data_IF_079341160488
#
_entry.id   IF_079341160488
#
_cell.length_a   1.000
_cell.length_b   1.000
_cell.length_c   1.000
_cell.angle_alpha   90.00
_cell.angle_beta   90.00
_cell.angle_gamma   90.00
#
_symmetry.space_group_name_H-M   'P 1'
#
loop_
_entity.id
_entity.type
_entity.pdbx_description
1 polymer ?
#
# COMPACT_ATOMS: atom_id res chain seq x y z
N UNK A 1 -4.97 2.81 -24.98
CA UNK A 1 -4.10 2.43 -24.26
C UNK A 1 -3.98 2.10 -23.11
N UNK A 2 -3.28 1.00 -22.81
CA UNK A 2 -3.21 0.59 -21.13
C UNK A 2 -1.82 1.43 -20.34
N UNK A 3 -2.56 2.45 -19.65
CA UNK A 3 -1.68 2.85 -18.25
C UNK A 3 -1.26 1.74 -17.06
N UNK A 4 -0.11 1.47 -17.07
CA UNK A 4 1.12 0.60 -15.83
C UNK A 4 1.56 1.68 -15.16
N UNK A 5 1.20 1.95 -13.62
CA UNK A 5 1.16 3.03 -13.28
C UNK A 5 2.04 2.43 -11.76
N UNK A 6 3.24 2.87 -11.83
CA UNK A 6 4.38 3.44 -11.14
C UNK A 6 4.83 4.43 -10.23
N UNK A 7 5.81 4.45 -9.57
CA UNK A 7 6.23 5.64 -9.26
C UNK A 7 7.75 5.30 -9.83
N UNK A 8 8.70 6.35 -9.97
CA UNK A 8 10.28 6.72 -10.47
C UNK A 8 11.15 5.01 -9.72
N UNK A 9 11.13 5.24 -8.33
CA UNK A 9 11.73 4.81 -7.38
C UNK A 9 11.28 3.09 -7.37
N UNK A 10 10.15 2.37 -8.08
CA UNK A 10 10.04 1.36 -7.56
C UNK A 10 10.22 0.52 -9.75
N UNK A 11 10.87 1.36 -10.72
CA UNK A 11 10.88 0.85 -11.77
C UNK A 11 12.57 -0.18 -11.66
N UNK A 12 12.15 -1.34 -12.18
CA UNK A 12 13.26 -2.51 -12.13
C UNK A 12 12.85 -3.33 -10.77
N UNK A 13 12.36 -2.54 -10.40
CA UNK A 13 12.16 -3.62 -8.86
C UNK A 13 10.40 -4.15 -8.61
N UNK A 14 9.61 -3.47 -9.62
CA UNK A 14 8.65 -4.36 -9.62
C UNK A 14 8.69 -6.08 -10.77
N UNK A 15 8.64 -6.71 -10.25
CA UNK A 15 8.83 -7.97 -10.77
C UNK A 15 8.17 -8.83 -11.35
N UNK A 16 6.82 -8.32 -11.46
CA UNK A 16 5.66 -8.65 -11.98
C UNK A 16 5.47 -7.63 -13.03
N UNK A 17 5.48 -6.73 -13.36
CA UNK A 17 5.55 -5.72 -14.18
C UNK A 17 5.84 -6.31 -15.56
N UNK A 18 7.30 -6.84 -15.64
CA UNK A 18 7.88 -7.34 -16.43
C UNK A 18 7.06 -8.73 -17.11
N UNK A 19 6.14 -9.13 -16.46
CA UNK A 19 5.37 -10.51 -16.76
C UNK A 19 4.53 -9.97 -17.45
N UNK A 20 3.77 -8.90 -16.88
CA UNK A 20 2.18 -8.39 -17.13
C UNK A 20 2.49 -7.92 -18.53
N UNK A 21 3.57 -7.47 -18.73
CA UNK A 21 3.92 -6.64 -19.78
C UNK A 21 4.05 -7.05 -20.89
N UNK A 22 4.60 -8.88 -20.71
CA UNK A 22 4.54 -9.83 -21.92
C UNK A 22 3.32 -10.48 -22.29
N UNK A 23 2.81 -10.61 -21.06
CA UNK A 23 1.00 -11.25 -21.46
C UNK A 23 0.46 -10.35 -21.66
N UNK A 24 0.33 -8.81 -21.97
CA UNK A 24 -0.83 -8.47 -22.51
C UNK A 24 -0.04 -7.75 -23.91
N UNK A 25 1.07 -7.60 -24.44
CA UNK A 25 2.02 -7.57 -25.49
C UNK A 25 1.61 -8.62 -26.28
N UNK A 26 1.70 -10.13 -25.96
CA UNK A 26 1.58 -11.42 -26.41
C UNK A 26 -0.04 -11.39 -26.58
N UNK A 27 -1.08 -10.48 -26.40
CA UNK A 27 -2.35 -10.36 -26.76
C UNK A 27 -2.70 -9.12 -27.42
N UNK A 28 -1.98 -8.72 -27.66
CA UNK A 28 -1.82 -7.56 -28.88
C UNK A 28 -2.15 -6.28 -28.43
N UNK A 29 -2.10 -6.12 -26.83
CA UNK A 29 -2.69 -4.90 -25.97
C UNK A 29 -1.63 -3.80 -26.15
N UNK A 30 -1.52 -2.56 -26.80
CA UNK A 30 -0.84 -1.42 -26.26
C UNK A 30 -0.74 -0.90 -24.80
N UNK A 31 0.69 -1.00 -24.64
CA UNK A 31 0.76 -0.42 -23.10
C UNK A 31 1.49 0.36 -23.19
N UNK A 32 1.80 1.26 -22.15
CA UNK A 32 3.00 2.04 -21.61
C UNK A 32 3.31 1.92 -20.22
N UNK A 33 4.63 2.29 -19.87
CA UNK A 33 4.62 2.12 -18.02
C UNK A 33 5.23 3.90 -17.41
N UNK A 34 4.22 4.31 -16.61
CA UNK A 34 4.15 5.34 -16.63
C UNK A 34 4.55 6.11 -14.71
N UNK A 35 4.82 6.93 -14.50
CA UNK A 35 4.95 6.89 -12.86
C UNK A 35 3.69 8.02 -13.17
N UNK A 36 3.02 7.60 -11.52
CA UNK A 36 1.94 8.54 -11.10
C UNK A 36 2.15 9.83 -10.81
N UNK A 37 3.30 10.35 -10.50
CA UNK A 37 3.54 12.66 -10.16
C UNK A 37 3.54 12.98 -11.75
N UNK A 38 4.09 12.26 -12.56
CA UNK A 38 4.28 13.25 -13.79
C UNK A 38 3.45 13.92 -14.15
N UNK A 39 3.00 15.36 -14.02
CA UNK A 39 2.26 16.03 -14.38
C UNK A 39 2.14 16.42 -15.92
N UNK A 40 3.27 16.28 -16.62
CA UNK A 40 2.80 15.93 -18.32
C UNK A 40 1.87 14.98 -18.96
N UNK A 41 1.68 14.23 -18.21
CA UNK A 41 0.78 13.02 -18.70
C UNK A 41 -0.44 13.37 -19.14
N UNK A 42 -1.37 13.61 -20.06
CA UNK A 42 -3.10 13.79 -20.62
C UNK A 42 -3.03 12.19 -20.26
N UNK A 43 -3.85 11.90 -19.11
CA UNK A 43 -4.63 10.79 -18.37
C UNK A 43 -5.93 10.19 -19.70
N UNK A 44 -6.09 11.28 -20.15
CA UNK A 44 -7.26 10.43 -20.91
C UNK A 44 -7.01 10.07 -22.25
N UNK A 45 -5.77 9.86 -22.54
CA UNK A 45 -5.34 9.15 -24.29
C UNK A 45 -5.48 7.01 -23.64
N UNK A 46 -5.89 7.47 -22.32
CA UNK A 46 -5.45 5.77 -21.96
C UNK A 46 -7.10 5.21 -22.12
N UNK A 47 -7.36 4.13 -21.94
CA UNK A 47 -8.77 3.39 -22.27
C UNK A 47 -9.00 2.78 -20.58
N UNK A 48 -7.50 2.83 -20.34
CA UNK A 48 -7.68 1.76 -18.57
C UNK A 48 -6.37 2.36 -18.30
N UNK A 49 -5.86 2.91 -16.58
CA UNK A 49 -4.89 3.16 -15.61
C UNK A 49 -5.41 1.97 -14.66
N UNK A 50 -4.02 0.71 -14.11
CA UNK A 50 -3.87 -0.03 -13.60
C UNK A 50 -2.42 0.64 -12.46
N UNK A 51 -3.04 0.09 -11.35
CA UNK A 51 -1.93 0.46 -10.22
C UNK A 51 -1.08 -0.68 -10.26
N UNK A 52 0.15 -0.68 -10.58
CA UNK A 52 1.23 -1.95 -10.40
C UNK A 52 1.84 -1.13 -8.93
N UNK A 53 2.66 -0.12 -9.66
CA UNK A 53 4.03 -0.12 -8.42
C UNK A 53 4.08 1.46 -8.03
N UNK A 54 3.04 2.12 -7.29
CA UNK A 54 2.85 3.46 -7.16
C UNK A 54 3.26 3.42 -5.26
N UNK A 55 4.35 2.81 -4.82
CA UNK A 55 4.78 2.32 -3.81
C UNK A 55 5.50 3.50 -3.02
N UNK A 56 5.49 4.58 -3.46
CA UNK A 56 5.43 5.61 -2.38
C UNK A 56 4.58 6.27 -1.87
N UNK A 57 2.92 5.79 -2.30
CA UNK A 57 2.10 6.32 -2.14
C UNK A 57 1.75 6.54 -0.46
N UNK A 58 1.95 5.89 0.42
CA UNK A 58 2.12 6.62 1.77
C UNK A 58 3.17 7.42 2.40
N UNK A 59 3.92 8.14 1.49
CA UNK A 59 4.42 9.23 2.52
C UNK A 59 4.16 10.23 1.49
N UNK A 60 3.17 10.07 0.14
CA UNK A 60 2.44 11.22 -0.20
C UNK A 60 0.91 11.25 -0.69
N UNK A 61 0.37 10.93 0.58
CA UNK A 61 -1.00 9.94 0.91
C UNK A 61 -1.66 11.24 0.05
N UNK A 62 -1.78 12.25 0.50
CA UNK A 62 -2.59 13.10 -0.13
C UNK A 62 -2.73 13.87 -1.35
N UNK A 63 -1.56 13.50 -2.04
CA UNK A 63 -1.04 13.90 -3.66
C UNK A 63 -1.59 12.96 -4.20
N UNK A 64 -1.46 11.39 -3.96
CA UNK A 64 -1.58 10.09 -4.32
C UNK A 64 -3.10 9.81 -4.85
N UNK A 65 -3.58 10.14 -3.39
CA UNK A 65 -5.58 10.60 -3.80
C UNK A 65 -6.29 11.60 -4.23
N UNK A 66 -5.45 12.61 -4.52
CA UNK A 66 -5.86 13.70 -5.44
C UNK A 66 -6.36 13.34 -6.89
N UNK A 67 -4.63 12.78 -6.67
CA UNK A 67 -4.47 12.27 -8.36
C UNK A 67 -5.16 10.64 -8.74
N UNK A 68 -5.06 9.92 -8.33
CA UNK A 68 -5.94 8.93 -8.24
C UNK A 68 -7.82 9.15 -8.50
N UNK A 69 -8.13 10.44 -7.73
CA UNK A 69 -9.68 10.62 -8.27
C UNK A 69 -9.37 11.30 -9.38
N UNK A 70 -8.13 12.57 -9.72
CA UNK A 70 -7.97 13.10 -11.34
C UNK A 70 -8.12 12.02 -12.36
N UNK A 71 -7.66 11.04 -11.95
CA UNK A 71 -7.00 9.87 -13.34
C UNK A 71 -8.50 9.42 -13.28
N UNK A 72 -9.30 8.73 -12.66
CA UNK A 72 -10.48 8.07 -12.17
C UNK A 72 -11.48 8.86 -12.97
N UNK A 73 -11.49 10.49 -13.16
CA UNK A 73 -12.56 11.38 -13.45
C UNK A 73 -11.78 11.65 -14.81
N UNK A 74 -10.76 10.97 -15.88
CA UNK A 74 -10.00 10.96 -16.51
C UNK A 74 -10.41 9.92 -17.91
N UNK A 75 -9.71 8.75 -17.48
CA UNK A 75 -10.19 7.02 -17.64
C UNK A 75 -10.40 7.00 -16.79
N UNK A 76 -10.67 5.32 -16.75
CA UNK A 76 -11.02 3.91 -15.76
C UNK A 76 -9.74 3.52 -15.30
N UNK A 77 -9.98 4.28 -14.30
CA UNK A 77 -9.03 3.31 -13.35
C UNK A 77 -9.43 1.84 -12.98
N UNK A 78 -8.28 1.28 -13.54
CA UNK A 78 -8.73 -0.38 -13.19
C UNK A 78 -9.14 -0.56 -11.66
N UNK A 79 -8.42 -0.09 -11.00
CA UNK A 79 -8.62 -0.32 -9.59
C UNK A 79 -9.76 0.76 -9.04
N UNK A 80 -10.74 -0.01 -8.54
CA UNK A 80 -11.82 1.16 -8.52
C UNK A 80 -11.32 1.67 -7.04
N UNK A 81 -12.15 3.17 -7.63
CA UNK A 81 -11.52 4.19 -6.62
C UNK A 81 -11.97 4.50 -5.09
N UNK A 82 -12.94 4.06 -4.55
CA UNK A 82 -13.68 3.42 -3.66
C UNK A 82 -12.74 2.88 -2.62
N UNK A 83 -12.29 1.63 -3.65
CA UNK A 83 -11.54 0.42 -3.26
C UNK A 83 -10.08 0.85 -2.62
N UNK A 84 -9.67 1.66 -3.55
CA UNK A 84 -8.32 2.67 -3.61
C UNK A 84 -8.06 3.32 -2.32
N UNK A 85 -9.45 4.45 -1.86
CA UNK A 85 -9.45 5.26 -0.56
C UNK A 85 -9.46 4.18 -0.07
N UNK A 86 -10.42 2.99 0.59
CA UNK A 86 -10.47 1.99 1.48
C UNK A 86 -9.09 1.42 1.58
N UNK A 87 -9.11 0.85 0.63
CA UNK A 87 -7.17 0.18 0.83
C UNK A 87 -6.04 0.29 1.18
N UNK A 88 -5.77 1.97 1.47
CA UNK A 88 -4.33 2.60 1.26
C UNK A 88 -4.19 2.88 3.28
N UNK A 89 -5.38 2.37 3.81
CA UNK A 89 -5.33 2.26 5.59
C UNK A 89 -5.56 1.08 5.73
N UNK A 90 -5.04 0.42 6.18
CA UNK A 90 -4.92 -1.12 6.86
C UNK A 90 -6.40 -0.80 8.04
N UNK A 91 -6.69 0.43 8.12
CA UNK A 91 -8.38 -0.21 9.08
C UNK A 91 -9.28 -0.35 8.67
N UNK A 92 -9.33 -0.86 7.45
CA UNK A 92 -10.12 -1.95 6.29
C UNK A 92 -10.54 -3.11 7.06
N UNK A 93 -9.08 -3.34 7.71
CA UNK A 93 -9.37 -4.71 8.57
C UNK A 93 -10.24 -4.54 9.51
N UNK A 94 -10.99 -3.85 10.10
CA UNK A 94 -11.99 -3.50 10.73
C UNK A 94 -13.43 -4.07 9.97
N UNK A 95 -13.47 -3.66 9.03
CA UNK A 95 -14.67 -3.77 8.22
C UNK A 95 -14.96 -5.07 7.74
N UNK A 96 -13.54 -5.70 7.37
CA UNK A 96 -13.74 -7.31 7.45
C UNK A 96 -13.61 -7.81 8.55
N UNK A 97 -13.29 -7.73 9.94
CA UNK A 97 -13.50 -8.23 10.91
C UNK A 97 -15.21 -8.12 11.21
N UNK A 98 -16.14 -7.44 10.95
CA UNK A 98 -16.93 -6.92 11.11
C UNK A 98 -18.21 -7.99 9.75
N UNK A 99 -17.81 -7.83 8.63
CA UNK A 99 -18.28 -8.75 7.87
C UNK A 99 -17.76 -10.60 8.33
N UNK A 100 -17.28 -10.82 9.56
CA UNK A 100 -16.76 -12.18 9.71
C UNK A 100 -15.98 -12.53 8.77
N UNK A 101 -14.74 -11.79 8.40
CA UNK A 101 -13.86 -12.51 7.40
C UNK A 101 -12.40 -12.60 8.80
N UNK A 102 -12.25 -13.38 8.52
CA UNK A 102 -10.68 -13.86 9.45
C UNK A 102 -9.92 -13.09 9.05
N UNK A 103 -9.19 -12.06 9.84
CA UNK A 103 -8.20 -11.39 9.87
C UNK A 103 -7.41 -11.28 11.07
N UNK A 104 -6.11 -10.79 10.74
CA UNK A 104 -5.09 -10.91 12.27
C UNK A 104 -5.74 -10.06 13.35
N UNK A 105 -5.67 -10.42 14.35
CA UNK A 105 -5.99 -9.69 15.19
C UNK A 105 -5.18 -8.49 15.55
N UNK A 106 -5.50 -6.77 15.17
CA UNK A 106 -5.08 -5.79 15.39
C UNK A 106 -5.57 -4.69 16.26
N UNK A 107 -4.69 -4.62 17.01
CA UNK A 107 -5.31 -2.98 18.12
C UNK A 107 -4.84 -1.73 17.10
N UNK A 108 -5.64 -0.89 16.59
CA UNK A 108 -5.58 0.37 16.37
C UNK A 108 -5.01 1.13 17.41
N UNK A 109 -3.88 2.10 16.95
CA UNK A 109 -3.64 3.33 17.96
C UNK A 109 -3.14 4.57 17.25
N UNK A 110 -3.58 5.62 18.07
CA UNK A 110 -2.84 6.90 16.90
C UNK A 110 -1.81 7.25 17.82
N UNK A 111 -1.58 6.74 19.10
CA UNK A 111 -0.28 7.54 19.88
C UNK A 111 -0.04 6.05 20.68
N UNK A 112 1.70 6.25 20.67
CA UNK A 112 2.64 5.17 21.50
C UNK A 112 2.06 5.09 23.01
N UNK A 113 1.36 6.28 23.56
CA UNK A 113 0.61 6.08 24.89
C UNK A 113 -0.66 5.53 24.84
N UNK A 114 -1.53 4.93 23.81
CA UNK A 114 -2.75 4.16 23.63
C UNK A 114 -2.32 2.59 23.65
N UNK A 115 -1.13 2.29 23.66
CA UNK A 115 -0.74 0.73 23.86
C UNK A 115 -0.65 0.27 24.94
N UNK A 116 -1.58 -0.67 25.21
CA UNK A 116 -1.70 -1.74 26.53
C UNK A 116 -0.20 -2.86 26.70
N UNK A 117 -0.21 -2.28 27.61
CA UNK A 117 1.35 -3.37 28.27
C UNK A 117 1.40 -4.84 28.02
N UNK A 118 -0.58 -5.38 28.35
CA UNK A 118 -0.34 -6.59 27.53
C UNK A 118 -0.50 -7.42 26.17
N UNK A 119 -0.49 -5.85 25.62
CA UNK A 119 -0.24 -6.21 23.92
C UNK A 119 1.11 -6.64 23.65
N UNK A 120 2.07 -5.38 24.19
CA UNK A 120 3.20 -5.24 24.44
C UNK A 120 4.28 -6.76 24.98
N UNK A 121 3.50 -7.58 25.83
CA UNK A 121 3.84 -8.53 26.58
C UNK A 121 3.84 -9.96 25.73
N UNK A 122 3.57 -9.68 24.49
CA UNK A 122 3.28 -10.97 23.36
C UNK A 122 4.49 -10.48 22.32
N UNK A 123 4.00 -11.24 21.42
CA UNK A 123 5.33 -10.94 20.12
C UNK A 123 4.08 -10.53 18.99
N UNK A 124 4.25 -9.67 18.70
CA UNK A 124 3.33 -8.53 18.04
C UNK A 124 4.39 -7.72 16.84
N UNK A 125 3.56 -7.89 15.62
CA UNK A 125 4.02 -6.09 15.12
C UNK A 125 3.61 -5.43 14.88
N UNK A 126 4.30 -4.28 15.20
CA UNK A 126 4.16 -2.59 15.39
C UNK A 126 4.41 -2.10 13.88
N UNK A 127 3.89 -1.46 12.92
CA UNK A 127 3.66 -0.80 12.09
C UNK A 127 2.23 0.32 11.49
N UNK A 128 2.45 1.25 10.69
CA UNK A 128 1.91 1.86 10.70
C UNK A 128 0.72 1.88 9.91
N UNK A 129 -0.34 2.16 9.84
CA UNK A 129 -1.88 1.89 9.11
C UNK A 129 -1.87 2.23 7.28
N UNK A 130 -0.97 3.24 6.95
CA UNK A 130 -0.47 3.59 5.64
C UNK A 130 0.51 3.13 5.63
N UNK A 131 0.86 2.31 4.66
CA UNK A 131 2.07 1.61 4.37
C UNK A 131 2.48 1.02 3.41
N UNK A 132 3.84 0.55 2.80
CA UNK A 132 4.10 -0.26 1.57
C UNK A 132 5.45 -0.93 2.40
N UNK A 133 6.13 -1.99 1.44
CA UNK A 133 7.08 -2.41 1.47
C UNK A 133 8.24 -2.68 3.10
N UNK A 134 6.96 -3.01 3.70
CA UNK A 134 7.47 -3.30 5.14
C UNK A 134 7.84 -2.02 5.69
N UNK A 135 7.62 -0.97 5.62
CA UNK A 135 8.13 0.65 5.79
C UNK A 135 7.77 0.59 7.43
N UNK A 136 8.51 1.15 8.38
CA UNK A 136 8.32 1.45 9.65
C UNK A 136 7.81 -0.13 10.30
N UNK A 137 7.77 -1.10 9.72
CA UNK A 137 7.42 -2.34 10.21
C UNK A 137 8.41 -2.97 11.60
N UNK A 138 8.42 -3.36 12.52
CA UNK A 138 8.86 -3.99 13.61
C UNK A 138 8.68 -4.84 14.62
N UNK A 139 9.20 -6.07 14.79
CA UNK A 139 8.57 -6.77 15.59
C UNK A 139 8.91 -6.93 16.78
N UNK A 140 8.41 -7.14 17.97
CA UNK A 140 8.39 -6.98 19.29
C UNK A 140 8.30 -7.87 19.71
N UNK A 141 9.20 -9.05 20.79
CA UNK A 141 8.83 -9.92 21.42
C UNK A 141 8.54 -9.74 22.72
N UNK A 142 7.60 -10.03 23.62
CA UNK A 142 7.72 -9.75 24.78
C UNK A 142 8.14 -10.58 25.65
N UNK A 143 9.51 -9.80 26.69
CA UNK A 143 10.37 -10.67 27.35
C UNK A 143 9.41 -10.99 28.42
N UNK A 144 9.09 -12.70 28.47
CA UNK A 144 8.54 -12.91 29.84
C UNK A 144 9.62 -13.90 30.87
N UNK A 145 10.54 -13.21 30.80
CA UNK A 145 11.86 -13.01 31.32
C UNK A 145 12.75 -11.94 32.25
N UNK A 146 12.28 -10.69 31.57
CA UNK A 146 12.71 -9.67 31.50
C UNK A 146 12.95 -9.14 33.04
N UNK A 147 13.93 -9.74 34.05
CA UNK A 147 14.36 -8.60 34.89
C UNK A 147 15.12 -7.25 34.45
N UNK A 148 14.83 -6.82 35.67
CA UNK A 148 14.89 -4.86 34.78
C UNK A 148 16.24 -5.00 33.90
N UNK A 149 17.07 -5.35 32.92
CA UNK A 149 18.54 -5.03 32.32
C UNK A 149 18.94 -5.79 31.73
N UNK A 150 18.38 -5.53 30.27
CA UNK A 150 18.33 -6.21 29.26
C UNK A 150 18.29 -5.03 28.23
N UNK A 151 19.20 -4.81 27.33
CA UNK A 151 19.64 -4.43 26.30
C UNK A 151 18.80 -4.78 24.41
N UNK A 152 18.01 -3.68 24.48
CA UNK A 152 17.37 -3.58 23.19
C UNK A 152 18.28 -3.53 21.63
N UNK A 153 18.87 -4.54 20.87
CA UNK A 153 19.36 -4.66 19.55
C UNK A 153 18.42 -3.97 18.63
N UNK A 154 18.93 -2.74 17.56
CA UNK A 154 18.17 -2.55 16.42
C UNK A 154 18.80 -3.03 15.62
#
# INVERSE_FOLDING_TARGET
MIALVTTHEARGHDKDLGILSRALDACGAKLETLDWDDQTIDWSQFDIAVLRSTWDYYERLGEFLVWARGVGARTRLFNPLDIVQWNVDKRYLIDLAQASIDVMPTTFVSRARDLDALDLSRDVIIKPAVSAGSNNTARYVGDATAAPGAEHRR
#
